data_IF_331937139684
#
_entry.id   IF_331937139684
#
_cell.length_a   1.000
_cell.length_b   1.000
_cell.length_c   1.000
_cell.angle_alpha   90.00
_cell.angle_beta   90.00
_cell.angle_gamma   90.00
#
_symmetry.space_group_name_H-M   'P 1'
#
loop_
_entity.id
_entity.type
_entity.pdbx_description
1 polymer ?
#
# COMPACT_ATOMS: atom_id res chain seq x y z
N UNK A 1 7.05 12.82 31.13
CA UNK A 1 7.92 12.12 31.29
C UNK A 1 8.49 11.90 33.11
N UNK A 2 8.90 13.13 33.23
CA UNK A 2 9.54 13.64 34.84
C UNK A 2 8.68 12.45 35.82
N UNK A 3 7.51 12.38 36.28
CA UNK A 3 6.63 11.46 37.11
C UNK A 3 6.73 9.84 36.67
N UNK A 4 7.21 9.66 35.40
CA UNK A 4 7.24 8.15 35.12
C UNK A 4 9.09 8.07 35.50
N UNK A 5 9.61 8.80 35.46
CA UNK A 5 11.51 8.91 36.27
C UNK A 5 11.01 9.23 37.83
N UNK A 6 10.54 9.59 38.41
CA UNK A 6 10.15 9.60 39.94
C UNK A 6 9.52 8.19 40.00
N UNK A 7 8.47 7.58 39.16
CA UNK A 7 8.14 6.09 39.68
C UNK A 7 9.16 4.95 39.95
N UNK A 8 10.08 5.29 39.10
CA UNK A 8 10.74 4.41 38.92
C UNK A 8 12.05 4.39 39.52
N UNK A 9 12.64 5.85 40.11
CA UNK A 9 13.35 6.27 41.24
C UNK A 9 13.08 5.89 42.81
N UNK A 10 11.64 5.68 42.63
CA UNK A 10 11.19 5.08 44.26
C UNK A 10 10.61 4.12 44.10
N UNK A 11 11.08 3.14 42.63
CA UNK A 11 10.85 1.26 43.33
C UNK A 11 9.36 1.02 42.46
N UNK A 12 8.44 1.95 42.12
CA UNK A 12 7.17 1.54 41.96
C UNK A 12 7.11 0.56 40.65
N UNK A 13 7.85 1.12 39.51
CA UNK A 13 7.78 0.09 37.93
C UNK A 13 9.28 -0.09 37.85
N UNK A 14 8.89 -1.25 37.21
CA UNK A 14 10.29 -1.80 36.42
C UNK A 14 10.64 -0.57 35.62
N UNK A 15 12.42 -1.22 35.16
CA UNK A 15 12.91 -0.63 33.99
C UNK A 15 12.17 -0.79 32.35
N UNK A 16 11.67 -1.70 32.42
CA UNK A 16 11.08 -2.01 30.91
C UNK A 16 9.74 -1.60 31.42
N UNK A 17 9.17 -1.51 32.28
CA UNK A 17 7.67 -0.52 32.18
C UNK A 17 7.94 1.20 32.14
N UNK A 18 8.88 1.78 32.67
CA UNK A 18 9.26 3.11 32.77
C UNK A 18 9.81 3.32 31.11
N UNK A 19 10.56 2.55 30.36
CA UNK A 19 10.72 2.45 28.85
C UNK A 19 9.45 2.61 28.24
N UNK A 20 8.87 1.57 28.53
CA UNK A 20 7.36 1.68 27.40
C UNK A 20 6.88 2.81 27.80
N UNK A 21 6.11 2.95 29.19
CA UNK A 21 5.40 4.32 29.28
C UNK A 21 6.38 5.88 28.83
N UNK A 22 7.21 5.97 28.58
CA UNK A 22 8.07 7.14 28.14
C UNK A 22 7.53 7.07 26.75
N UNK A 23 8.08 5.70 25.79
CA UNK A 23 7.73 5.78 24.24
C UNK A 23 6.31 5.85 24.04
N UNK A 24 5.58 5.79 24.98
CA UNK A 24 4.42 6.16 25.09
C UNK A 24 3.63 7.69 24.98
N UNK A 25 4.00 8.31 25.77
CA UNK A 25 3.84 9.39 25.91
C UNK A 25 4.45 10.72 24.81
N UNK A 26 5.47 10.16 24.37
CA UNK A 26 6.38 10.50 22.82
C UNK A 26 5.31 10.37 21.95
N UNK A 27 5.02 9.19 21.85
CA UNK A 27 4.15 8.93 20.79
C UNK A 27 3.22 10.00 20.32
N UNK A 28 2.29 9.59 21.76
CA UNK A 28 1.26 10.28 21.98
C UNK A 28 0.96 12.15 21.21
N UNK A 29 2.04 12.59 21.72
CA UNK A 29 2.89 14.03 21.61
C UNK A 29 2.84 14.22 20.44
N UNK A 30 3.77 13.01 19.69
CA UNK A 30 4.38 13.51 18.31
C UNK A 30 3.02 13.35 17.38
N UNK A 31 1.86 12.65 17.63
CA UNK A 31 0.66 12.11 17.40
C UNK A 31 -0.21 14.11 17.40
N UNK A 32 -0.27 13.96 18.37
CA UNK A 32 -0.79 15.36 18.84
C UNK A 32 -0.23 16.73 17.80
N UNK A 33 1.22 16.61 18.02
CA UNK A 33 1.78 17.66 16.68
C UNK A 33 1.22 17.23 15.35
N UNK A 34 1.39 16.75 14.92
CA UNK A 34 1.33 16.01 13.99
C UNK A 34 -0.05 16.57 13.21
N UNK A 35 -1.11 16.19 14.33
CA UNK A 35 -2.80 16.97 14.09
C UNK A 35 -2.57 18.16 13.77
N UNK A 36 -2.08 19.05 14.81
CA UNK A 36 -1.77 20.37 14.97
C UNK A 36 -1.45 21.01 13.56
N UNK A 37 0.04 20.07 13.04
CA UNK A 37 0.09 20.86 11.75
C UNK A 37 -0.39 20.98 10.76
N UNK A 38 -0.92 19.91 10.70
CA UNK A 38 -1.85 19.06 9.58
C UNK A 38 -3.28 20.12 9.57
N UNK A 39 -3.81 20.61 10.52
CA UNK A 39 -4.89 21.34 10.85
C UNK A 39 -4.41 22.93 10.65
N UNK A 40 -3.36 23.61 11.19
CA UNK A 40 -2.60 24.41 10.76
C UNK A 40 -2.50 24.45 9.60
N UNK A 41 -2.27 23.57 8.85
CA UNK A 41 -2.06 23.98 6.86
C UNK A 41 -3.92 23.75 6.34
N UNK A 42 -4.41 23.32 6.88
CA UNK A 42 -5.68 23.46 6.50
C UNK A 42 -6.39 24.42 6.52
N UNK A 43 -6.19 25.35 7.46
CA UNK A 43 -6.86 26.56 8.10
C UNK A 43 -5.96 27.69 7.20
N UNK A 44 -4.70 27.14 6.71
CA UNK A 44 -3.62 28.61 6.06
C UNK A 44 -4.33 28.52 4.50
N UNK A 45 -4.88 30.27 4.27
CA UNK A 45 -4.85 30.42 3.11
C UNK A 45 -6.65 30.35 2.92
N UNK A 46 -7.36 29.63 3.91
CA UNK A 46 -8.64 29.24 3.42
C UNK A 46 -8.99 27.66 2.44
N UNK A 47 -7.79 27.38 2.99
CA UNK A 47 -7.46 26.04 2.16
C UNK A 47 -6.94 26.34 0.91
N UNK A 48 -6.32 27.01 0.27
CA UNK A 48 -5.27 27.12 -0.60
C UNK A 48 -3.88 26.95 -0.31
N UNK A 49 -3.20 26.60 0.73
CA UNK A 49 -1.75 26.13 1.04
C UNK A 49 -1.26 25.55 0.11
N UNK A 50 -0.50 25.89 -0.80
CA UNK A 50 0.01 24.69 -1.97
C UNK A 50 1.13 23.80 -1.15
N UNK A 51 1.49 23.38 0.00
CA UNK A 51 1.69 22.46 0.96
C UNK A 51 0.63 21.29 0.62
N UNK A 52 -0.52 21.98 1.15
CA UNK A 52 -1.57 21.19 1.59
C UNK A 52 -2.23 21.03 0.16
N UNK A 53 -2.59 21.34 -0.84
CA UNK A 53 -2.96 21.02 -1.64
C UNK A 53 -2.18 20.13 -2.57
N UNK A 54 -1.18 19.78 -2.10
CA UNK A 54 0.11 19.06 -2.71
C UNK A 54 0.45 17.83 -1.81
N UNK A 55 0.08 17.99 -0.98
CA UNK A 55 -0.55 16.60 0.15
C UNK A 55 -1.70 15.65 -0.39
N UNK A 56 -2.50 16.93 -0.29
CA UNK A 56 -4.24 16.32 -0.59
C UNK A 56 -4.51 15.27 -1.69
N UNK A 57 -3.81 15.84 -2.72
CA UNK A 57 -3.74 15.06 -4.17
C UNK A 57 -3.31 14.41 -4.30
N UNK A 58 -2.49 13.64 -2.87
CA UNK A 58 -1.41 12.81 -3.12
C UNK A 58 -0.45 12.65 -4.08
N UNK A 59 -0.01 14.01 -5.07
CA UNK A 59 1.01 14.23 -6.06
C UNK A 59 2.39 13.77 -4.88
N UNK A 60 2.53 14.85 -4.06
CA UNK A 60 3.86 14.24 -3.16
C UNK A 60 3.77 15.27 -1.31
N UNK A 61 4.57 14.53 -0.94
CA UNK A 61 4.11 14.46 0.51
C UNK A 61 3.42 13.94 1.16
N UNK A 62 4.00 12.74 2.21
CA UNK A 62 3.76 12.34 3.51
C UNK A 62 2.97 12.96 4.64
N UNK A 63 1.85 12.79 5.15
CA UNK A 63 2.05 13.20 6.34
C UNK A 63 3.10 13.57 7.31
N UNK A 64 3.51 11.91 7.66
CA UNK A 64 5.11 11.85 8.20
C UNK A 64 6.13 12.84 7.41
N UNK A 65 6.25 12.90 6.31
CA UNK A 65 6.97 13.83 5.77
C UNK A 65 7.03 15.88 6.26
N UNK A 66 5.46 15.52 5.87
CA UNK A 66 5.06 17.63 6.54
C UNK A 66 5.63 17.60 7.93
N UNK A 67 5.17 16.43 9.41
CA UNK A 67 5.25 16.40 10.46
C UNK A 67 7.28 17.04 10.42
N UNK A 68 7.83 16.02 9.91
CA UNK A 68 9.46 16.43 9.94
C UNK A 68 9.59 17.11 9.81
N UNK A 69 9.03 17.86 8.65
CA UNK A 69 9.56 19.46 8.15
C UNK A 69 9.23 20.66 9.01
N UNK A 70 7.92 20.66 9.38
CA UNK A 70 7.17 21.85 9.92
C UNK A 70 6.99 21.39 11.76
N UNK A 71 6.92 20.49 12.30
CA UNK A 71 6.06 20.13 13.58
C UNK A 71 7.74 19.30 14.70
N UNK A 72 7.48 18.02 14.65
CA UNK A 72 8.68 17.33 15.62
C UNK A 72 9.17 16.13 14.96
N UNK A 73 10.08 15.74 15.04
CA UNK A 73 10.85 14.44 13.93
C UNK A 73 10.60 13.51 15.09
N UNK A 74 10.39 13.50 16.05
CA UNK A 74 9.80 12.28 16.77
C UNK A 74 11.29 10.92 17.64
N UNK A 75 10.76 10.17 17.35
CA UNK A 75 11.57 8.90 17.88
C UNK A 75 12.06 7.80 17.28
N UNK A 76 13.37 7.63 17.38
CA UNK A 76 14.99 7.44 16.38
C UNK A 76 14.98 6.30 16.60
N UNK A 77 14.84 4.94 16.16
CA UNK A 77 15.29 3.81 16.24
C UNK A 77 17.37 3.59 16.66
N UNK A 78 17.38 2.69 17.38
CA UNK A 78 19.00 2.61 17.64
C UNK A 78 19.61 1.56 16.26
N UNK A 79 20.74 1.75 16.47
CA UNK A 79 21.62 1.57 14.39
C UNK A 79 21.46 -0.54 14.91
N UNK A 80 21.46 -0.93 16.60
CA UNK A 80 21.97 -2.68 16.73
C UNK A 80 20.57 -3.00 16.45
N UNK A 81 20.55 -4.34 15.91
CA UNK A 81 19.73 -5.27 15.78
C UNK A 81 19.95 -6.23 16.74
N UNK A 82 18.83 -6.63 18.00
CA UNK A 82 18.86 -7.49 18.94
C UNK A 82 19.30 -8.79 17.96
N UNK A 83 20.05 -10.02 18.04
CA UNK A 83 19.94 -11.26 17.56
C UNK A 83 18.69 -12.10 17.94
N UNK A 84 17.38 -11.60 18.66
CA UNK A 84 16.45 -12.42 19.31
C UNK A 84 15.49 -11.58 18.16
N UNK A 85 14.96 -11.26 16.99
CA UNK A 85 14.27 -10.67 16.02
C UNK A 85 13.66 -9.96 16.56
N UNK A 86 13.62 -8.87 18.27
CA UNK A 86 12.79 -8.11 18.64
C UNK A 86 12.70 -6.72 18.01
N UNK A 87 12.11 -6.19 17.64
CA UNK A 87 11.88 -4.63 17.02
C UNK A 87 13.28 -3.68 17.67
N UNK A 88 13.78 -3.39 16.93
CA UNK A 88 15.35 -2.49 17.48
C UNK A 88 14.57 -1.37 18.31
N UNK A 89 15.83 -1.46 19.31
CA UNK A 89 15.29 -0.69 20.67
C UNK A 89 15.23 0.77 20.06
N UNK A 90 14.19 1.62 20.98
CA UNK A 90 13.79 2.84 20.22
C UNK A 90 14.75 3.83 21.15
N UNK A 91 15.40 5.06 20.53
CA UNK A 91 16.24 5.97 21.82
C UNK A 91 15.01 6.53 22.24
N UNK A 92 14.97 6.59 23.45
CA UNK A 92 14.04 7.00 24.27
C UNK A 92 13.88 8.87 24.40
N UNK A 93 15.13 9.71 24.09
CA UNK A 93 14.89 10.97 23.97
C UNK A 93 14.65 11.04 22.23
N UNK A 94 13.63 11.85 21.99
CA UNK A 94 12.91 11.84 20.49
C UNK A 94 13.47 12.95 20.25
N UNK A 95 14.03 13.42 19.09
CA UNK A 95 13.92 14.78 18.76
C UNK A 95 12.97 15.66 18.42
N UNK A 96 12.48 16.51 19.39
CA UNK A 96 12.08 17.70 19.38
C UNK A 96 12.09 18.73 18.14
N UNK A 97 13.06 18.85 17.51
CA UNK A 97 12.94 20.20 16.55
C UNK A 97 12.69 19.11 15.21
N UNK A 98 12.03 20.30 14.73
CA UNK A 98 11.95 20.36 13.41
C UNK A 98 12.86 20.37 12.17
N UNK A 99 12.99 19.95 11.20
CA UNK A 99 13.76 20.62 10.25
C UNK A 99 14.10 21.66 9.64
N UNK A 100 12.87 22.73 9.49
CA UNK A 100 12.78 24.20 9.74
C UNK A 100 13.63 24.56 10.75
N UNK A 101 12.90 24.40 11.36
CA UNK A 101 13.80 24.93 13.25
C UNK A 101 15.50 24.79 13.33
N UNK A 102 16.05 23.48 12.13
CA UNK A 102 17.30 23.05 12.75
C UNK A 102 17.66 21.77 13.85
N UNK A 103 18.54 21.06 13.34
CA UNK A 103 18.75 20.13 14.68
C UNK A 103 20.38 20.37 15.05
N UNK A 104 19.95 20.23 16.46
CA UNK A 104 21.17 20.13 17.57
C UNK A 104 22.42 19.10 16.69
N UNK A 105 23.32 18.86 17.53
CA UNK A 105 24.50 18.62 16.87
C UNK A 105 24.58 17.15 17.50
N UNK A 106 23.93 16.76 18.48
CA UNK A 106 23.14 15.32 18.81
C UNK A 106 22.11 15.07 17.73
N UNK A 107 21.22 15.62 17.95
CA UNK A 107 20.28 15.58 16.97
C UNK A 107 20.40 15.04 15.75
N UNK A 108 21.42 15.71 15.15
CA UNK A 108 21.58 15.17 13.96
C UNK A 108 22.37 13.79 13.98
N UNK A 109 23.42 13.36 14.92
CA UNK A 109 23.73 12.57 15.02
C UNK A 109 23.53 11.52 15.04
N UNK A 110 21.92 11.60 15.96
CA UNK A 110 21.36 10.64 16.36
C UNK A 110 20.16 10.20 14.85
N UNK A 111 20.23 10.85 14.04
CA UNK A 111 19.27 10.92 12.99
C UNK A 111 20.24 10.25 11.60
N UNK A 112 21.75 10.79 11.73
CA UNK A 112 22.09 9.79 10.73
C UNK A 112 22.50 8.72 10.96
N UNK A 113 22.22 7.87 12.62
CA UNK A 113 21.82 6.37 12.22
C UNK A 113 21.20 5.62 11.33
N UNK A 114 19.51 6.30 11.46
CA UNK A 114 18.62 6.00 10.69
C UNK A 114 18.90 6.11 9.43
N UNK A 115 19.58 7.43 8.90
CA UNK A 115 19.67 7.47 7.72
C UNK A 115 21.08 6.22 7.14
N UNK A 116 21.71 6.77 7.85
CA UNK A 116 22.78 5.44 7.02
C UNK A 116 21.90 3.51 6.91
N UNK A 117 21.37 3.43 7.98
CA UNK A 117 20.64 1.95 7.89
C UNK A 117 19.84 1.81 6.78
N UNK A 118 18.96 3.36 6.26
CA UNK A 118 18.14 2.98 5.57
C UNK A 118 18.54 2.95 4.52
N UNK A 119 19.91 3.74 3.95
CA UNK A 119 20.71 3.87 2.92
C UNK A 119 21.33 2.41 2.14
N UNK A 120 21.81 1.39 3.66
CA UNK A 120 22.32 -0.20 3.49
C UNK A 120 21.13 -0.31 3.46
N UNK A 121 20.01 -0.72 3.53
CA UNK A 121 18.88 -0.98 3.80
C UNK A 121 17.94 -1.15 2.13
N UNK A 122 18.28 0.02 1.75
CA UNK A 122 17.61 0.73 0.15
C UNK A 122 18.58 -0.24 -0.60
N UNK A 123 20.01 -0.53 -0.55
CA UNK A 123 20.99 -0.59 -1.33
C UNK A 123 20.97 -2.56 -1.37
N UNK A 124 20.65 -3.04 -0.50
CA UNK A 124 20.50 -4.43 -0.52
C UNK A 124 19.34 -4.92 -1.05
N UNK A 125 18.32 -4.33 -1.05
CA UNK A 125 16.48 -4.69 -1.05
C UNK A 125 16.87 -4.21 -2.46
N UNK A 126 17.29 -3.33 -3.27
CA UNK A 126 17.45 -3.36 -4.56
C UNK A 126 17.17 -4.16 -5.47
N UNK A 127 18.70 -5.33 -4.84
CA UNK A 127 19.13 -6.41 -5.48
C UNK A 127 18.34 -7.77 -5.36
N UNK A 128 17.34 -7.74 -4.49
CA UNK A 128 16.67 -8.61 -3.63
C UNK A 128 15.25 -8.35 -4.54
N UNK A 129 15.09 -7.19 -5.22
CA UNK A 129 13.78 -6.96 -5.47
C UNK A 129 13.73 -7.36 -7.61
N UNK A 130 15.25 -7.01 -7.45
CA UNK A 130 15.87 -7.29 -8.64
C UNK A 130 16.20 -8.60 -9.32
N UNK A 131 16.18 -9.35 -8.24
CA UNK A 131 16.43 -11.11 -8.43
C UNK A 131 15.21 -11.50 -8.33
N UNK A 132 14.31 -11.00 -8.08
CA UNK A 132 12.80 -11.49 -7.71
C UNK A 132 12.00 -11.50 -8.78
N UNK A 133 12.41 -9.84 -9.90
CA UNK A 133 11.42 -9.78 -11.08
C UNK A 133 12.44 -10.78 -11.84
N UNK A 134 13.59 -10.87 -11.77
CA UNK A 134 14.16 -11.82 -13.19
C UNK A 134 13.75 -13.25 -12.76
N UNK A 135 13.50 -14.27 -11.05
CA UNK A 135 13.25 -15.54 -11.47
C UNK A 135 11.33 -15.13 -12.21
N UNK A 136 10.59 -14.26 -11.64
CA UNK A 136 9.13 -14.13 -12.10
C UNK A 136 9.40 -14.57 -14.00
N UNK A 137 10.13 -13.55 -14.09
CA UNK A 137 10.31 -13.58 -16.01
C UNK A 137 10.53 -15.17 -16.26
N UNK A 138 11.50 -15.30 -16.07
CA UNK A 138 11.87 -16.75 -15.89
C UNK A 138 11.11 -17.87 -16.25
N UNK A 139 10.33 -17.77 -14.84
CA UNK A 139 8.91 -18.50 -15.15
C UNK A 139 7.97 -18.78 -15.81
N UNK A 140 7.82 -16.83 -15.83
CA UNK A 140 6.67 -16.72 -16.74
C UNK A 140 6.84 -16.48 -18.11
N UNK A 141 7.83 -16.07 -18.33
CA UNK A 141 8.15 -16.10 -19.89
C UNK A 141 7.28 -16.45 -21.25
N UNK A 142 6.96 -18.25 -20.66
CA UNK A 142 6.47 -19.27 -21.80
C UNK A 142 4.71 -18.88 -21.75
N UNK A 143 4.11 -17.71 -20.79
CA UNK A 143 3.08 -17.91 -20.79
C UNK A 143 2.56 -16.37 -21.86
N UNK A 144 2.35 -17.01 -22.70
CA UNK A 144 1.93 -15.86 -24.07
C UNK A 144 0.79 -16.26 -24.55
N UNK A 145 0.25 -15.38 -25.02
CA UNK A 145 -1.51 -15.53 -26.04
C UNK A 145 -1.39 -16.93 -27.14
N UNK A 146 -1.77 -17.90 -26.48
CA UNK A 146 -1.37 -18.48 -27.61
C UNK A 146 -2.83 -18.96 -28.73
N UNK A 147 -4.00 -18.35 -28.49
CA UNK A 147 -5.59 -18.97 -29.41
C UNK A 147 -6.51 -17.83 -28.76
N UNK A 148 -7.63 -17.89 -29.68
CA UNK A 148 -8.46 -16.89 -29.87
C UNK A 148 -9.16 -16.59 -28.49
N UNK A 149 -9.75 -17.91 -28.37
CA UNK A 149 -10.29 -18.38 -27.37
C UNK A 149 -10.28 -19.79 -27.31
N UNK A 150 -10.16 -20.74 -25.58
CA UNK A 150 -10.17 -21.75 -25.14
C UNK A 150 -11.03 -22.23 -25.07
N UNK A 151 -12.76 -22.31 -24.94
CA UNK A 151 -13.76 -22.37 -25.25
C UNK A 151 -14.07 -22.66 -23.21
N UNK A 152 -13.61 -22.29 -22.82
CA UNK A 152 -14.08 -22.30 -20.51
C UNK A 152 -15.19 -22.49 -21.10
N UNK A 153 -16.34 -22.93 -20.50
CA UNK A 153 -17.08 -22.41 -19.61
C UNK A 153 -17.10 -21.97 -18.14
N UNK A 154 -15.82 -22.16 -18.07
CA UNK A 154 -15.38 -21.91 -16.20
C UNK A 154 -15.42 -20.57 -16.14
N UNK A 155 -15.79 -19.74 -15.44
CA UNK A 155 -15.80 -18.03 -15.19
C UNK A 155 -15.14 -17.92 -13.21
N UNK A 156 -15.16 -16.88 -13.65
CA UNK A 156 -14.48 -16.15 -11.83
C UNK A 156 -15.48 -15.21 -11.66
N UNK A 157 -16.60 -15.17 -10.49
CA UNK A 157 -17.62 -14.77 -9.91
C UNK A 157 -16.67 -13.22 -9.33
N UNK A 158 -16.75 -11.89 -9.98
CA UNK A 158 -16.34 -10.67 -9.77
C UNK A 158 -17.78 -9.96 -8.78
N UNK A 159 -17.22 -9.53 -7.85
CA UNK A 159 -18.40 -8.24 -6.95
C UNK A 159 -17.32 -7.27 -6.89
N UNK A 160 -17.97 -6.69 -6.30
CA UNK A 160 -16.96 -5.15 -5.63
C UNK A 160 -16.78 -5.60 -4.23
N UNK A 161 -15.00 -5.34 -4.13
CA UNK A 161 -14.19 -5.20 -2.81
C UNK A 161 -14.40 -4.11 -1.85
N UNK A 162 -14.70 -5.19 -0.67
CA UNK A 162 -15.51 -4.43 0.70
C UNK A 162 -14.67 -5.25 1.58
N UNK A 163 -14.21 -3.43 2.35
CA UNK A 163 -13.60 -4.01 3.84
C UNK A 163 -14.20 -3.35 4.72
N UNK A 164 -15.09 -4.59 5.61
CA UNK A 164 -16.18 -4.24 6.34
C UNK A 164 -17.49 -3.75 5.48
N UNK A 165 -18.05 -2.39 5.80
CA UNK A 165 -19.11 -1.60 4.98
C UNK A 165 -18.57 -0.70 4.03
N UNK A 166 -17.47 -0.58 3.88
CA UNK A 166 -16.51 0.26 3.29
C UNK A 166 -16.51 -0.46 1.68
N UNK A 167 -16.80 0.37 0.64
CA UNK A 167 -16.59 -0.41 -0.76
C UNK A 167 -15.13 0.20 -1.34
N UNK A 168 -13.79 -0.76 -1.30
CA UNK A 168 -12.43 -0.15 -1.79
C UNK A 168 -12.44 0.23 -3.10
N UNK A 169 -13.12 -0.95 -3.97
CA UNK A 169 -13.25 -0.78 -5.48
C UNK A 169 -14.30 -1.50 -5.80
N UNK A 170 -14.96 -0.30 -6.76
CA UNK A 170 -16.07 -0.86 -7.45
C UNK A 170 -16.75 -1.51 -8.42
N UNK A 171 -17.57 -2.64 -8.27
CA UNK A 171 -17.59 -3.48 -9.15
C UNK A 171 -17.62 -3.11 -11.10
N UNK A 172 -17.99 -2.05 -11.41
CA UNK A 172 -17.88 -1.32 -12.44
C UNK A 172 -15.72 -1.74 -12.88
N UNK A 173 -15.20 -0.85 -12.01
CA UNK A 173 -13.65 -0.95 -11.71
C UNK A 173 -12.99 -1.86 -11.78
N UNK A 174 -13.39 -3.25 -11.36
CA UNK A 174 -13.02 -4.35 -11.52
C UNK A 174 -13.60 -5.24 -12.64
N UNK A 175 -14.31 -5.36 -13.71
CA UNK A 175 -15.18 -5.75 -14.47
C UNK A 175 -14.86 -5.27 -15.89
N UNK A 176 -14.10 -3.77 -15.79
CA UNK A 176 -13.68 -3.01 -17.08
C UNK A 176 -12.57 -4.32 -17.76
N UNK A 177 -12.60 -4.12 -19.02
CA UNK A 177 -11.39 -4.90 -19.62
C UNK A 177 -11.26 -6.27 -19.80
N UNK A 178 -12.32 -7.16 -18.88
CA UNK A 178 -12.94 -8.24 -18.81
C UNK A 178 -13.92 -9.07 -19.90
N UNK A 179 -13.66 -9.91 -20.35
CA UNK A 179 -14.86 -10.79 -21.31
C UNK A 179 -15.69 -10.92 -19.91
N UNK A 180 -17.31 -11.08 -20.28
CA UNK A 180 -18.31 -11.50 -19.62
C UNK A 180 -18.81 -13.17 -19.99
N UNK A 181 -18.87 -13.63 -19.31
CA UNK A 181 -19.18 -15.31 -19.49
C UNK A 181 -20.23 -15.36 -20.08
N UNK A 182 -21.13 -15.42 -18.99
CA UNK A 182 -22.83 -15.12 -19.18
C UNK A 182 -23.44 -14.36 -19.72
N UNK A 183 -24.65 -14.12 -20.30
CA UNK A 183 -25.81 -13.16 -20.25
C UNK A 183 -25.96 -12.10 -19.28
N UNK A 184 -25.70 -10.75 -19.02
CA UNK A 184 -26.21 -10.39 -18.39
C UNK A 184 -27.27 -9.64 -18.22
N UNK A 185 -28.59 -10.38 -17.42
CA UNK A 185 -29.86 -9.93 -17.12
C UNK A 185 -30.19 -9.35 -16.49
N UNK A 186 -30.98 -7.81 -16.22
CA UNK A 186 -31.55 -7.36 -15.38
C UNK A 186 -32.41 -8.08 -14.57
N UNK A 187 -33.23 -7.28 -13.62
CA UNK A 187 -34.58 -7.76 -12.59
C UNK A 187 -35.66 -8.13 -13.73
N UNK A 188 -35.83 -7.50 -14.42
CA UNK A 188 -36.98 -7.21 -15.78
C UNK A 188 -36.74 -7.74 -16.66
N UNK A 189 -36.24 -8.57 -17.00
CA UNK A 189 -35.44 -9.69 -18.03
C UNK A 189 -35.08 -8.86 -19.47
N UNK A 190 -34.67 -7.57 -19.17
CA UNK A 190 -34.02 -6.96 -19.96
C UNK A 190 -32.59 -7.45 -20.01
N UNK A 191 -31.89 -7.60 -21.35
CA UNK A 191 -30.37 -7.98 -21.79
C UNK A 191 -29.82 -7.08 -21.69
N UNK A 192 -28.89 -6.55 -20.22
CA UNK A 192 -27.97 -5.55 -20.62
C UNK A 192 -26.67 -5.56 -21.43
N UNK A 193 -26.33 -6.68 -21.02
CA UNK A 193 -24.83 -7.35 -21.68
C UNK A 193 -24.93 -8.67 -22.56
N UNK A 194 -24.60 -8.79 -23.48
CA UNK A 194 -24.44 -10.01 -24.31
C UNK A 194 -23.16 -10.75 -23.81
N UNK A 195 -23.32 -12.46 -23.41
CA UNK A 195 -22.47 -13.48 -23.37
C UNK A 195 -21.02 -13.07 -24.04
N UNK A 196 -19.97 -13.35 -24.04
CA UNK A 196 -18.62 -13.39 -25.14
C UNK A 196 -18.17 -11.56 -25.25
N UNK A 197 -19.11 -10.81 -24.88
CA UNK A 197 -18.76 -9.38 -24.89
C UNK A 197 -16.87 -8.92 -23.80
N UNK A 198 -16.76 -8.00 -24.42
CA UNK A 198 -15.40 -7.15 -23.68
C UNK A 198 -15.91 -6.52 -23.43
N UNK A 199 -16.29 -6.18 -21.95
CA UNK A 199 -16.61 -5.02 -21.62
C UNK A 199 -15.98 -3.60 -21.37
N UNK A 200 -16.27 -2.52 -21.90
CA UNK A 200 -15.59 -1.51 -22.01
C UNK A 200 -16.34 -0.69 -21.02
N UNK A 201 -15.84 0.45 -20.32
CA UNK A 201 -16.26 1.10 -19.09
C UNK A 201 -17.53 1.89 -19.79
N UNK A 202 -18.33 1.93 -20.64
CA UNK A 202 -19.85 1.81 -20.52
C UNK A 202 -20.83 1.01 -20.50
N UNK A 203 -20.47 -0.27 -20.48
CA UNK A 203 -21.24 -1.45 -20.37
C UNK A 203 -20.86 -1.87 -18.35
N UNK A 204 -19.73 -2.02 -18.47
CA UNK A 204 -19.26 -1.70 -16.72
C UNK A 204 -20.26 -1.04 -16.15
N UNK A 205 -20.23 0.31 -16.29
CA UNK A 205 -21.27 1.34 -15.04
C UNK A 205 -22.55 1.11 -15.89
N UNK A 206 -23.23 0.34 -17.14
CA UNK A 206 -24.67 0.02 -17.38
C UNK A 206 -24.65 -1.08 -16.22
N UNK A 207 -23.71 -2.25 -16.13
CA UNK A 207 -24.01 -3.36 -14.94
C UNK A 207 -24.02 -2.46 -13.52
N UNK A 208 -23.21 -2.00 -13.56
CA UNK A 208 -23.08 -1.59 -12.12
C UNK A 208 -24.49 -0.60 -11.77
N UNK A 209 -25.27 -0.04 -12.75
CA UNK A 209 -26.74 0.79 -12.43
C UNK A 209 -27.60 -0.16 -12.42
N UNK A 210 -27.67 -1.48 -13.29
CA UNK A 210 -28.49 -2.54 -13.03
C UNK A 210 -28.52 -3.05 -11.94
N UNK A 211 -27.66 -2.43 -10.84
CA UNK A 211 -27.69 -3.31 -9.56
C UNK A 211 -27.33 -4.46 -9.06
N UNK A 212 -26.27 -5.14 -10.28
CA UNK A 212 -25.69 -6.63 -10.01
C UNK A 212 -24.38 -6.72 -9.01
N UNK A 213 -25.05 -7.59 -8.02
CA UNK A 213 -23.63 -7.74 -7.06
C UNK A 213 -22.61 -8.26 -7.70
N UNK A 214 -22.36 -9.25 -8.49
CA UNK A 214 -21.73 -10.28 -8.94
C UNK A 214 -21.81 -10.88 -10.51
N UNK A 215 -20.96 -10.24 -11.14
CA UNK A 215 -20.67 -10.92 -12.61
C UNK A 215 -20.06 -11.93 -13.02
N UNK A 216 -20.21 -12.86 -13.86
CA UNK A 216 -19.30 -14.04 -14.16
C UNK A 216 -18.39 -13.67 -15.33
N UNK A 217 -17.28 -13.51 -15.10
CA UNK A 217 -16.32 -13.12 -16.23
C UNK A 217 -15.18 -14.13 -16.48
N UNK A 218 -14.69 -14.11 -17.11
CA UNK A 218 -13.63 -14.86 -17.97
C UNK A 218 -12.30 -14.51 -17.20
N UNK A 219 -11.77 -15.37 -16.73
CA UNK A 219 -10.54 -15.23 -15.83
C UNK A 219 -9.04 -16.17 -16.62
N UNK A 220 -7.69 -15.42 -16.55
CA UNK A 220 -6.31 -16.79 -16.78
C UNK A 220 -6.89 -17.30 -16.04
N UNK A 221 -6.93 -17.50 -14.71
CA UNK A 221 -6.97 -18.54 -13.73
C UNK A 221 -8.17 -19.95 -14.15
N UNK A 222 -9.07 -19.75 -15.06
CA UNK A 222 -10.23 -20.51 -15.44
C UNK A 222 -9.69 -21.09 -17.18
N UNK A 223 -8.81 -20.33 -17.47
CA UNK A 223 -8.43 -20.85 -18.49
C UNK A 223 -7.88 -22.19 -19.29
N UNK A 224 -8.30 -22.85 -20.54
CA UNK A 224 -8.33 -24.48 -20.59
C UNK A 224 -7.61 -24.25 -21.75
N UNK A 225 -6.77 -23.44 -21.76
CA UNK A 225 -5.45 -23.39 -23.13
C UNK A 225 -4.30 -24.72 -22.15
N UNK A 226 -4.09 -25.21 -23.42
CA UNK A 226 -2.95 -26.17 -22.83
C UNK A 226 -1.54 -25.55 -23.01
N UNK A 227 -1.12 -24.15 -23.47
CA UNK A 227 -0.12 -23.48 -23.13
C UNK A 227 -0.45 -22.05 -23.80
N UNK A 228 0.14 -21.15 -22.47
CA UNK A 228 -0.09 -19.85 -21.96
C UNK A 228 -1.82 -19.67 -21.91
N UNK A 229 -1.89 -18.92 -22.39
CA UNK A 229 -3.83 -18.48 -22.25
C UNK A 229 -4.28 -17.68 -23.38
N UNK A 230 -5.85 -17.90 -23.37
CA UNK A 230 -6.70 -17.43 -24.61
C UNK A 230 -6.50 -15.77 -24.28
N UNK A 231 -6.97 -15.41 -25.68
CA UNK A 231 -7.19 -14.04 -25.71
C UNK A 231 -8.51 -13.24 -24.91
N UNK A 232 -9.71 -14.35 -24.85
CA UNK A 232 -10.62 -14.04 -24.38
C UNK A 232 -10.43 -14.10 -22.86
N UNK A 233 -9.60 -15.06 -22.19
CA UNK A 233 -9.70 -15.24 -20.82
C UNK A 233 -8.55 -13.68 -20.36
N UNK A 234 -7.67 -13.84 -20.79
CA UNK A 234 -6.80 -12.59 -20.73
C UNK A 234 -7.71 -10.92 -20.61
N UNK A 235 -8.37 -10.57 -21.87
CA UNK A 235 -9.33 -9.82 -21.95
C UNK A 235 -8.43 -8.54 -22.74
N UNK A 236 -8.49 -7.46 -22.12
CA UNK A 236 -8.18 -5.98 -23.05
C UNK A 236 -6.96 -5.98 -22.39
N UNK A 237 -5.86 -5.64 -23.82
CA UNK A 237 -4.81 -4.72 -23.75
C UNK A 237 -4.59 -3.42 -23.51
N UNK A 238 -4.12 -3.48 -22.03
CA UNK A 238 -3.98 -1.78 -20.99
C UNK A 238 -3.58 -1.11 -21.93
N UNK A 239 -2.39 -1.57 -23.21
CA UNK A 239 -1.76 0.03 -23.64
C UNK A 239 -2.81 -0.04 -25.53
N UNK A 240 -3.43 -0.88 -25.80
CA UNK A 240 -3.95 -0.16 -27.23
C UNK A 240 -5.34 -0.05 -26.71
N UNK A 241 -5.90 -0.42 -25.41
CA UNK A 241 -7.63 -0.87 -25.07
C UNK A 241 -8.12 -1.43 -26.06
N UNK A 242 -7.98 -2.37 -26.65
CA UNK A 242 -8.59 -3.62 -27.37
C UNK A 242 -8.00 -5.37 -27.06
N UNK A 243 -8.93 -5.82 -26.96
CA UNK A 243 -8.77 -7.05 -27.47
C UNK A 243 -6.97 -7.15 -27.45
N UNK A 244 -6.35 -8.09 -26.67
CA UNK A 244 -5.16 -8.73 -26.66
C UNK A 244 -4.95 -9.10 -27.75
N UNK A 245 -3.71 -9.10 -28.44
CA UNK A 245 -3.55 -10.13 -29.70
C UNK A 245 -2.64 -11.29 -29.60
N UNK A 246 -2.85 -12.40 -30.20
CA UNK A 246 -2.06 -13.88 -30.50
C UNK A 246 -0.51 -13.05 -30.15
N UNK A 247 0.41 -13.77 -29.48
CA UNK A 247 1.40 -13.69 -29.34
C UNK A 247 2.47 -12.66 -28.26
N UNK A 248 0.85 -12.26 -27.59
CA UNK A 248 1.05 -11.27 -26.44
C UNK A 248 2.29 -11.99 -25.21
N UNK A 249 3.35 -11.29 -24.82
CA UNK A 249 3.77 -12.26 -23.79
C UNK A 249 3.25 -11.70 -22.36
N UNK A 250 2.38 -12.20 -22.09
CA UNK A 250 1.46 -11.60 -20.85
C UNK A 250 2.26 -11.84 -19.64
N UNK A 251 2.86 -13.02 -19.72
CA UNK A 251 3.92 -13.11 -18.12
C UNK A 251 5.20 -12.69 -17.89
N UNK A 252 5.18 -12.06 -19.01
CA UNK A 252 6.58 -11.39 -18.87
C UNK A 252 6.43 -9.79 -18.32
N UNK A 253 4.70 -9.20 -19.38
CA UNK A 253 4.36 -7.91 -18.65
C UNK A 253 3.84 -8.09 -17.01
N UNK A 254 3.32 -8.99 -16.41
CA UNK A 254 2.76 -9.70 -15.36
C UNK A 254 3.91 -9.21 -14.12
N UNK A 255 5.35 -10.09 -14.78
CA UNK A 255 6.55 -10.50 -13.79
C UNK A 255 7.00 -8.81 -13.42
N UNK A 256 7.26 -8.25 -14.91
CA UNK A 256 7.80 -6.66 -14.98
C UNK A 256 6.76 -5.67 -13.98
N UNK A 257 5.34 -5.67 -14.19
CA UNK A 257 4.32 -4.92 -13.75
C UNK A 257 4.22 -5.33 -11.82
N UNK A 258 4.59 -6.43 -11.41
CA UNK A 258 4.73 -6.94 -10.41
C UNK A 258 6.31 -6.41 -9.77
N UNK A 259 7.59 -6.13 -10.54
CA UNK A 259 8.69 -6.60 -10.14
C UNK A 259 9.04 -4.82 -9.83
N UNK A 260 8.16 -3.52 -10.92
CA UNK A 260 8.41 -2.53 -10.51
C UNK A 260 8.32 -1.57 -9.55
N UNK A 261 7.27 -2.12 -8.88
CA UNK A 261 6.88 -1.29 -7.82
C UNK A 261 7.58 -1.70 -6.81
N UNK A 262 7.75 -3.30 -6.56
CA UNK A 262 8.77 -3.59 -5.61
C UNK A 262 10.36 -2.77 -5.40
N UNK A 263 10.90 -2.25 -6.27
CA UNK A 263 12.00 -1.60 -6.79
C UNK A 263 11.48 -0.02 -6.04
N UNK A 264 10.48 0.49 -6.41
CA UNK A 264 10.32 1.01 -6.02
C UNK A 264 9.99 1.66 -4.00
N UNK A 265 9.47 0.39 -3.63
CA UNK A 265 8.97 0.65 -2.30
C UNK A 265 9.94 0.45 -1.59
N UNK A 266 11.09 -0.19 -2.22
CA UNK A 266 12.60 -0.34 -1.42
C UNK A 266 13.12 1.24 -1.32
N UNK A 267 12.97 1.95 -2.84
CA UNK A 267 13.48 3.21 -2.49
C UNK A 267 12.67 4.48 -1.39
N UNK A 268 11.27 3.93 -1.63
CA UNK A 268 10.47 4.38 -0.17
C UNK A 268 10.97 4.27 1.06
N UNK A 269 11.48 2.74 1.24
CA UNK A 269 11.02 2.97 2.98
C UNK A 269 12.65 3.42 3.17
N UNK A 270 13.50 4.43 2.21
CA UNK A 270 14.48 5.20 3.21
C UNK A 270 13.94 6.62 3.63
N UNK A 271 12.80 7.15 3.16
CA UNK A 271 12.07 8.23 3.59
C UNK A 271 11.33 8.00 4.95
N UNK A 272 11.09 7.12 5.28
CA UNK A 272 10.43 6.78 6.69
C UNK A 272 11.35 6.82 7.61
N UNK A 273 13.09 6.77 7.66
CA UNK A 273 14.32 7.30 8.44
C UNK A 273 13.95 6.88 9.59
N UNK A 274 13.54 5.38 10.34
CA UNK A 274 13.43 4.82 11.26
C UNK A 274 12.46 5.44 12.73
N UNK A 275 11.68 5.81 12.09
CA UNK A 275 10.55 6.06 13.22
C UNK A 275 10.06 5.28 13.12
N UNK A 276 9.15 5.08 14.40
CA UNK A 276 9.08 4.12 15.35
C UNK A 276 7.59 4.22 15.11
N UNK A 277 6.61 4.04 13.86
CA UNK A 277 5.42 4.18 13.86
C UNK A 277 4.22 2.79 14.31
N UNK A 278 5.61 1.67 14.61
CA UNK A 278 4.49 0.28 14.57
C UNK A 278 3.84 -0.25 15.73
N UNK A 279 4.82 0.28 17.09
CA UNK A 279 4.40 -0.09 18.42
C UNK A 279 2.79 0.38 18.92
N UNK A 280 2.38 1.43 18.28
CA UNK A 280 0.83 1.69 18.67
C UNK A 280 -0.31 0.78 18.56
N UNK A 281 0.43 0.07 17.14
CA UNK A 281 -0.71 -1.16 16.93
C UNK A 281 -0.72 -2.57 17.88
N UNK A 282 0.08 -2.64 18.35
CA UNK A 282 0.66 -4.04 18.83
C UNK A 282 0.32 -3.42 21.05
N UNK A 283 -0.26 -2.52 21.35
CA UNK A 283 -0.72 -2.13 22.77
C UNK A 283 -2.22 -2.52 22.72
N UNK A 284 -2.76 -2.71 21.83
CA UNK A 284 -4.54 -2.01 21.98
C UNK A 284 -4.63 -4.08 21.37
N UNK A 285 -4.84 -4.85 22.35
CA UNK A 285 -5.89 -6.01 22.07
C UNK A 285 -7.20 -6.12 22.20
N UNK A 286 -7.69 -6.27 21.07
CA UNK A 286 -9.18 -6.42 21.13
C UNK A 286 -9.31 -7.47 20.94
N UNK A 287 -10.76 -7.76 21.93
CA UNK A 287 -11.15 -8.73 22.33
C UNK A 287 -12.32 -9.16 20.85
N UNK A 288 -11.92 -10.60 20.95
CA UNK A 288 -12.86 -11.08 19.18
C UNK A 288 -14.16 -11.56 19.42
N UNK A 289 -14.28 -11.83 20.68
CA UNK A 289 -16.13 -11.39 21.13
C UNK A 289 -16.13 -10.73 22.64
N UNK A 290 -17.85 -10.01 22.28
CA UNK A 290 -18.08 -9.53 23.34
C UNK A 290 -18.72 -10.76 24.24
#
# INVERSE_FOLDING_TARGET
VEKVRDQYSNGIITDGERYNKIIDIWTHATSAVSRAVQGALEDAEEGFNSVFVMKDSGARGSEDQIKQLGGMRGLMNKPQKKLTGAVGEIIETPIIASFKEGLSVLEYFISTHGARKGLADTALKTAEAGYLTRRMVDVAQDVVVSEPDCGTSQGLWTGALKDGEEIVEPLADRIVGRVILDDAVDADGNLVVKADTLLEEVDANRIAQAGFEQVRIRSVLTCESERGVCARCYGRNLATGRLVNIGEATGVIAAQSIGEPGTQLTLRTFHIGGTASRIAEQSQITARRR
#
